data_IF_924352803199
#
_entry.id   IF_924352803199
#
_cell.length_a   1.000
_cell.length_b   1.000
_cell.length_c   1.000
_cell.angle_alpha   90.00
_cell.angle_beta   90.00
_cell.angle_gamma   90.00
#
_symmetry.space_group_name_H-M   'P 1'
#
loop_
_entity.id
_entity.type
_entity.pdbx_description
1 polymer ?
#
# COMPACT_ATOMS: atom_id res chain seq x y z
N UNK A 1 10.69 9.57 -4.08
CA UNK A 1 11.72 9.49 -3.54
C UNK A 1 12.54 8.90 -4.98
N UNK A 2 13.57 10.27 -5.21
CA UNK A 2 14.70 9.78 -6.22
C UNK A 2 15.57 8.74 -5.65
N UNK A 3 16.26 7.25 -6.15
CA UNK A 3 17.04 6.95 -5.93
C UNK A 3 18.32 7.03 -5.85
N UNK A 4 19.62 7.73 -5.66
CA UNK A 4 20.95 7.70 -6.06
C UNK A 4 21.85 6.70 -6.80
N UNK A 5 21.18 5.07 -6.91
CA UNK A 5 21.79 4.27 -7.39
C UNK A 5 21.18 4.57 -8.61
N UNK A 6 19.74 4.61 -9.20
CA UNK A 6 19.27 4.86 -10.25
C UNK A 6 19.73 5.92 -11.40
N UNK A 7 19.76 7.14 -10.33
CA UNK A 7 20.37 8.61 -11.44
C UNK A 7 21.99 8.55 -11.24
N UNK A 8 22.67 8.01 -9.92
CA UNK A 8 24.25 8.00 -10.19
C UNK A 8 24.90 9.42 -10.08
N UNK A 9 26.21 9.90 -11.20
CA UNK A 9 26.29 10.93 -11.54
C UNK A 9 25.53 11.66 -12.60
N UNK A 10 24.79 11.25 -13.47
CA UNK A 10 24.15 11.53 -14.71
C UNK A 10 23.14 12.92 -14.31
N UNK A 11 24.05 13.93 -15.00
CA UNK A 11 22.77 15.01 -15.02
C UNK A 11 21.53 14.88 -15.74
N UNK A 12 21.97 14.60 -17.01
CA UNK A 12 20.27 14.26 -17.70
C UNK A 12 19.22 13.37 -16.99
N UNK A 13 19.36 12.59 -16.23
CA UNK A 13 18.68 11.37 -15.64
C UNK A 13 18.19 12.44 -14.44
N UNK A 14 18.89 13.03 -13.91
CA UNK A 14 18.73 14.12 -12.84
C UNK A 14 17.73 14.67 -12.97
N UNK A 15 17.95 15.61 -13.84
CA UNK A 15 16.91 16.43 -14.83
C UNK A 15 15.51 16.08 -15.07
N UNK A 16 15.76 14.66 -16.13
CA UNK A 16 14.85 14.31 -16.11
C UNK A 16 13.67 13.94 -14.93
N UNK A 17 14.30 13.21 -13.77
CA UNK A 17 13.93 12.82 -12.65
C UNK A 17 13.12 13.76 -11.83
N UNK A 18 13.88 14.95 -11.93
CA UNK A 18 13.20 16.16 -11.44
C UNK A 18 12.01 17.27 -12.04
N UNK A 19 11.75 16.63 -13.02
CA UNK A 19 11.04 17.28 -14.20
C UNK A 19 9.68 16.31 -14.19
N UNK A 20 10.02 15.27 -14.12
CA UNK A 20 8.94 13.92 -13.44
C UNK A 20 8.67 14.16 -12.16
N UNK A 21 9.21 14.23 -11.30
CA UNK A 21 8.58 14.25 -10.02
C UNK A 21 7.62 16.42 -10.31
N UNK A 22 8.47 16.56 -10.71
CA UNK A 22 7.28 18.28 -10.86
C UNK A 22 6.36 18.19 -11.46
N UNK A 23 6.21 17.62 -12.46
CA UNK A 23 5.24 16.74 -13.10
C UNK A 23 3.94 16.70 -12.10
N UNK A 24 4.21 15.64 -11.43
CA UNK A 24 3.16 14.53 -10.98
C UNK A 24 2.84 15.33 -9.76
N UNK A 25 3.36 16.00 -9.28
CA UNK A 25 3.12 17.22 -8.00
C UNK A 25 2.48 18.51 -7.77
N UNK A 26 2.25 18.95 -9.63
CA UNK A 26 1.02 19.55 -10.13
C UNK A 26 -0.09 19.68 -9.71
N UNK A 27 -1.20 20.32 -9.20
CA UNK A 27 -2.08 19.91 -8.32
C UNK A 27 -3.06 19.48 -9.54
N UNK A 28 -3.42 20.10 -10.35
CA UNK A 28 -4.41 19.28 -11.71
C UNK A 28 -3.37 17.39 -11.78
N UNK A 29 -2.40 17.38 -11.88
CA UNK A 29 -2.15 16.14 -11.74
C UNK A 29 -1.88 15.26 -10.21
N UNK A 30 -2.15 15.85 -9.55
CA UNK A 30 -2.16 15.23 -7.90
C UNK A 30 -3.58 15.16 -7.77
N UNK A 31 -4.52 15.88 -8.37
CA UNK A 31 -5.76 15.66 -8.18
C UNK A 31 -6.56 14.26 -9.24
N UNK A 32 -6.08 14.06 -10.76
CA UNK A 32 -5.94 12.98 -11.38
C UNK A 32 -5.72 11.97 -10.51
N UNK A 33 -4.42 11.86 -9.63
CA UNK A 33 -3.72 10.71 -9.35
C UNK A 33 -4.63 10.19 -8.20
N UNK A 34 -5.35 10.99 -7.72
CA UNK A 34 -6.11 10.85 -5.95
C UNK A 34 -7.27 10.09 -6.72
N UNK A 35 -8.14 10.71 -7.68
CA UNK A 35 -9.16 10.01 -8.60
C UNK A 35 -8.93 8.63 -8.95
N UNK A 36 -7.96 7.90 -9.65
CA UNK A 36 -7.59 7.03 -10.31
C UNK A 36 -7.04 6.12 -8.94
N UNK A 37 -6.21 6.52 -8.02
CA UNK A 37 -5.43 5.87 -7.15
C UNK A 37 -6.69 5.73 -6.04
N UNK A 38 -7.09 6.46 -5.34
CA UNK A 38 -7.93 6.61 -4.31
C UNK A 38 -6.98 6.91 -3.17
N UNK A 39 -5.87 7.39 -3.64
CA UNK A 39 -4.57 7.60 -2.18
C UNK A 39 -4.76 9.48 -1.65
N UNK A 40 -4.37 9.36 -0.97
CA UNK A 40 -4.17 11.05 -0.82
C UNK A 40 -3.30 11.50 -1.14
N UNK A 41 -3.18 12.47 -1.65
CA UNK A 41 -2.12 13.27 -2.06
C UNK A 41 -1.19 14.05 -0.75
N UNK A 42 -0.20 14.37 -1.11
CA UNK A 42 0.69 15.28 -0.16
C UNK A 42 0.64 16.61 -0.71
N UNK A 43 0.29 17.07 -1.98
CA UNK A 43 0.22 18.44 -2.45
C UNK A 43 -1.56 18.71 -2.05
N UNK A 44 -1.44 20.27 -1.04
CA UNK A 44 -2.49 20.86 -1.12
C UNK A 44 -2.93 21.59 -2.17
N UNK A 45 -2.47 22.05 -3.14
CA UNK A 45 -3.00 22.77 -4.08
C UNK A 45 -1.99 24.18 -4.09
N UNK A 46 -1.69 24.42 -2.67
CA UNK A 46 -1.46 26.06 -2.77
C UNK A 46 -2.35 27.23 -2.99
N UNK A 47 -2.08 28.22 -3.51
CA UNK A 47 -3.01 29.46 -3.80
C UNK A 47 -4.23 29.02 -4.66
N UNK A 48 -4.14 27.73 -5.50
CA UNK A 48 -5.06 27.50 -6.35
C UNK A 48 -6.33 26.15 -6.04
N UNK A 49 -6.42 26.16 -4.69
CA UNK A 49 -7.61 25.19 -3.75
C UNK A 49 -7.83 23.81 -4.48
N UNK A 50 -6.93 23.79 -5.79
CA UNK A 50 -7.44 22.62 -6.58
C UNK A 50 -7.83 21.59 -6.13
N UNK A 51 -7.22 21.11 -4.56
CA UNK A 51 -7.10 19.26 -4.34
C UNK A 51 -8.42 19.70 -3.49
N UNK A 52 -8.69 20.87 -2.50
CA UNK A 52 -9.62 21.21 -1.79
C UNK A 52 -10.69 21.33 -2.21
N UNK A 53 -11.40 21.62 -3.86
CA UNK A 53 -12.01 21.30 -4.45
C UNK A 53 -12.63 20.58 -5.11
N UNK A 54 -11.47 19.39 -5.44
CA UNK A 54 -11.64 17.95 -5.49
C UNK A 54 -12.07 17.23 -4.24
N UNK A 55 -11.45 17.63 -3.30
CA UNK A 55 -12.22 16.76 -1.74
C UNK A 55 -13.62 17.37 -1.54
N UNK A 56 -13.97 18.47 -1.64
CA UNK A 56 -15.65 18.95 -1.60
C UNK A 56 -16.21 18.29 -2.26
N UNK A 57 -15.82 17.95 -3.85
CA UNK A 57 -16.84 17.70 -4.65
C UNK A 57 -16.80 16.58 -4.69
N UNK A 58 -15.67 15.71 -4.06
CA UNK A 58 -16.03 13.92 -3.29
C UNK A 58 -16.59 13.80 -2.26
N UNK A 59 -16.60 14.75 -0.96
CA UNK A 59 -17.12 14.43 -0.14
C UNK A 59 -18.28 15.47 0.46
N UNK A 60 -18.54 16.61 -0.09
CA UNK A 60 -19.67 17.44 0.52
C UNK A 60 -20.89 16.55 0.54
N UNK A 61 -21.76 17.27 1.20
CA UNK A 61 -23.06 16.61 0.99
C UNK A 61 -24.58 17.43 0.45
N UNK A 62 -25.06 16.56 -0.61
CA UNK A 62 -26.17 17.24 -1.25
C UNK A 62 -26.92 17.77 -0.45
N UNK A 63 -27.60 18.88 -0.87
CA UNK A 63 -28.36 19.83 -0.30
C UNK A 63 -30.41 19.07 0.50
N UNK A 64 -30.23 18.06 0.14
CA UNK A 64 -30.89 17.41 0.55
C UNK A 64 -30.83 16.01 1.93
N UNK A 65 -29.78 15.78 2.06
CA UNK A 65 -28.81 15.01 3.03
C UNK A 65 -29.07 15.38 4.41
N UNK A 66 -29.87 13.95 5.33
CA UNK A 66 -30.53 14.50 6.53
C UNK A 66 -29.12 14.66 7.98
N UNK A 67 -28.48 13.64 7.34
CA UNK A 67 -27.53 13.20 8.22
C UNK A 67 -26.14 14.04 8.07
N UNK A 68 -25.43 15.24 8.32
CA UNK A 68 -24.96 15.73 7.97
C UNK A 68 -24.45 16.75 9.50
N UNK A 69 -22.45 16.08 9.28
CA UNK A 69 -22.09 17.12 10.34
C UNK A 69 -20.43 17.96 9.65
N UNK A 70 -20.04 19.36 10.50
CA UNK A 70 -19.06 19.39 9.73
C UNK A 70 -17.87 19.19 10.51
N UNK A 71 -16.78 18.84 8.84
CA UNK A 71 -15.22 18.06 8.83
C UNK A 71 -14.48 19.10 8.44
N UNK A 72 -13.26 19.42 9.78
CA UNK A 72 -12.57 20.66 9.26
C UNK A 72 -11.44 19.50 8.63
N UNK A 73 -10.85 20.33 8.00
CA UNK A 73 -9.59 20.23 7.17
C UNK A 73 -8.44 20.90 6.59
N UNK A 74 -8.59 21.80 7.61
CA UNK A 74 -7.72 23.28 7.60
C UNK A 74 -6.44 22.93 7.89
N UNK A 75 -6.38 21.93 8.65
CA UNK A 75 -5.08 21.13 9.56
C UNK A 75 -4.05 21.04 8.04
N UNK A 76 -4.72 20.57 7.04
CA UNK A 76 -4.14 19.88 5.65
C UNK A 76 -3.38 20.83 4.76
N UNK A 77 -4.47 22.30 4.73
CA UNK A 77 -4.68 23.32 3.36
C UNK A 77 -3.89 24.29 4.02
N UNK A 78 -4.00 24.54 5.44
CA UNK A 78 -3.32 26.07 5.93
C UNK A 78 -2.84 26.09 7.08
N UNK A 79 -2.68 24.76 7.72
CA UNK A 79 -2.33 24.47 8.92
C UNK A 79 -2.97 24.84 10.17
N UNK A 80 -4.09 25.21 10.14
CA UNK A 80 -5.10 25.58 11.21
C UNK A 80 -6.57 25.30 11.09
N UNK A 81 -6.71 24.11 11.85
CA UNK A 81 -8.37 23.63 11.67
C UNK A 81 -9.85 24.68 11.84
N UNK A 82 -9.02 25.72 12.72
CA UNK A 82 -10.57 26.48 12.85
C UNK A 82 -10.64 27.74 11.62
N UNK A 83 -9.89 27.62 10.92
CA UNK A 83 -9.85 28.50 9.62
C UNK A 83 -11.63 27.85 9.14
N UNK A 84 -12.84 28.62 9.01
CA UNK A 84 -13.71 28.36 8.32
C UNK A 84 -13.70 28.18 6.86
N UNK A 85 -12.81 28.66 6.25
CA UNK A 85 -13.04 28.11 4.53
C UNK A 85 -12.57 27.36 4.45
N UNK A 86 -12.12 25.90 5.66
CA UNK A 86 -11.64 24.67 5.27
C UNK A 86 -12.35 23.63 6.30
N UNK A 87 -13.77 24.09 6.61
CA UNK A 87 -14.53 23.61 6.78
C UNK A 87 -15.94 23.09 5.90
N UNK A 88 -15.74 21.29 5.94
CA UNK A 88 -17.19 21.07 4.81
C UNK A 88 -17.83 20.56 5.59
N UNK A 89 -19.13 20.67 5.31
CA UNK A 89 -20.51 19.93 5.17
C UNK A 89 -20.63 18.45 4.88
N UNK A 90 -20.11 17.51 5.53
CA UNK A 90 -20.49 16.23 4.94
C UNK A 90 -21.18 15.18 5.58
N UNK A 91 -21.55 13.80 5.03
CA UNK A 91 -22.49 12.76 5.59
C UNK A 91 -21.58 12.34 6.82
N UNK A 92 -22.73 12.46 7.87
CA UNK A 92 -21.55 12.04 9.14
C UNK A 92 -21.15 10.28 9.04
N UNK A 93 -21.73 9.42 8.16
CA UNK A 93 -20.65 8.31 8.09
C UNK A 93 -19.19 8.59 7.50
N UNK A 94 -19.24 9.57 6.49
CA UNK A 94 -17.41 9.57 5.87
C UNK A 94 -16.90 10.28 6.63
N UNK A 95 -17.06 10.75 8.16
CA UNK A 95 -16.37 10.83 9.37
C UNK A 95 -15.61 9.49 10.35
N UNK A 96 -15.98 8.78 9.90
CA UNK A 96 -16.06 7.05 10.05
C UNK A 96 -15.36 6.60 8.89
N UNK A 97 -15.44 6.93 7.47
CA UNK A 97 -14.70 5.84 6.55
C UNK A 97 -13.50 7.11 5.56
N UNK A 98 -14.07 7.00 4.69
CA UNK A 98 -12.54 7.36 3.39
C UNK A 98 -12.16 8.75 4.13
N UNK A 99 -13.21 9.88 3.95
CA UNK A 99 -12.48 10.76 4.52
C UNK A 99 -11.64 10.89 6.01
N UNK A 100 -12.04 10.26 6.63
CA UNK A 100 -11.44 10.24 7.86
C UNK A 100 -10.10 9.49 7.99
N UNK A 101 -10.10 8.18 6.88
CA UNK A 101 -8.98 7.59 6.44
C UNK A 101 -8.04 8.53 6.00
N UNK A 102 -8.02 9.21 5.29
CA UNK A 102 -7.44 9.76 4.06
C UNK A 102 -6.49 11.71 5.17
N UNK A 103 -7.69 12.42 5.87
CA UNK A 103 -7.59 13.27 6.52
C UNK A 103 -8.53 13.34 8.06
N UNK A 104 -7.37 12.52 8.73
CA UNK A 104 -7.92 11.77 10.09
C UNK A 104 -7.67 13.32 11.10
N UNK A 105 -8.43 13.32 12.00
CA UNK A 105 -8.35 14.86 12.85
C UNK A 105 -7.13 14.93 13.48
N UNK A 106 -7.03 16.24 13.77
CA UNK A 106 -5.29 16.68 14.90
C UNK A 106 -5.83 15.86 16.25
N UNK A 107 -6.57 15.59 16.58
CA UNK A 107 -6.12 14.31 17.55
C UNK A 107 -5.82 13.05 17.81
N UNK A 108 -6.16 12.39 16.30
CA UNK A 108 -5.44 11.14 15.69
C UNK A 108 -4.39 11.09 15.33
N UNK A 109 -3.51 12.25 14.94
CA UNK A 109 -2.64 13.34 14.49
C UNK A 109 -1.51 13.04 15.72
N UNK A 110 -2.29 13.97 16.55
CA UNK A 110 -1.24 13.79 18.11
C UNK A 110 -1.26 12.00 18.20
N UNK A 111 -1.96 11.19 18.16
CA UNK A 111 -1.33 9.77 18.63
C UNK A 111 -0.72 8.93 17.66
N UNK A 112 -0.65 10.03 16.59
CA UNK A 112 -0.04 8.40 15.40
C UNK A 112 1.69 8.84 15.49
N UNK A 113 2.23 7.85 15.24
CA UNK A 113 3.69 8.12 15.13
C UNK A 113 3.87 7.50 13.20
N UNK A 114 4.74 8.62 13.26
CA UNK A 114 5.46 8.39 11.70
C UNK A 114 5.98 7.10 11.85
N UNK A 115 6.40 6.30 10.57
CA UNK A 115 6.64 5.22 10.44
C UNK A 115 8.33 5.56 10.30
N UNK A 116 9.14 4.84 11.46
CA UNK A 116 10.78 4.86 11.60
C UNK A 116 11.01 3.69 10.85
N UNK A 117 12.76 4.25 10.65
CA UNK A 117 13.67 3.24 9.63
C UNK A 117 13.51 2.23 10.77
N UNK A 118 13.64 0.91 10.45
CA UNK A 118 13.95 -0.38 11.35
C UNK A 118 15.57 -0.54 10.95
N UNK A 119 16.11 -0.89 11.99
CA UNK A 119 17.23 -1.43 11.58
C UNK A 119 17.17 -3.14 11.11
N UNK A 120 18.25 -3.73 10.77
CA UNK A 120 18.09 -4.66 9.97
C UNK A 120 17.79 -5.97 10.05
N UNK A 121 17.40 -5.89 11.84
CA UNK A 121 16.57 -7.21 12.41
C UNK A 121 15.23 -7.42 12.44
N UNK A 122 15.06 -5.86 12.85
CA UNK A 122 13.98 -5.26 12.74
C UNK A 122 12.92 -5.47 11.57
N UNK A 123 13.78 -4.94 10.44
CA UNK A 123 13.26 -5.82 9.32
C UNK A 123 13.10 -6.96 8.76
N UNK A 124 14.19 -7.71 9.08
CA UNK A 124 13.80 -9.18 8.78
C UNK A 124 12.29 -9.97 9.87
N UNK A 125 12.37 -9.18 11.00
CA UNK A 125 11.33 -9.82 11.62
C UNK A 125 10.12 -8.99 11.19
N UNK A 126 9.62 -7.79 10.84
CA UNK A 126 8.39 -7.61 10.09
C UNK A 126 8.44 -8.17 8.55
N UNK A 127 9.15 -8.68 7.58
CA UNK A 127 9.28 -9.07 6.85
C UNK A 127 8.60 -10.68 6.76
N UNK A 128 9.10 -11.80 8.10
CA UNK A 128 8.48 -12.55 8.36
C UNK A 128 7.25 -12.67 8.44
N UNK A 129 7.03 -11.07 9.37
CA UNK A 129 5.17 -11.30 10.16
C UNK A 129 4.43 -11.40 8.66
N UNK A 130 4.89 -10.35 7.72
CA UNK A 130 4.21 -10.48 6.20
C UNK A 130 4.16 -11.76 6.08
N UNK A 131 5.37 -12.36 5.68
CA UNK A 131 5.50 -13.75 4.68
C UNK A 131 4.03 -14.82 5.55
N UNK A 132 4.30 -14.46 7.05
CA UNK A 132 3.15 -15.28 7.69
C UNK A 132 1.79 -15.25 7.64
N UNK A 133 1.51 -13.56 7.48
CA UNK A 133 0.11 -13.43 7.45
C UNK A 133 -0.60 -13.19 6.01
N UNK A 134 0.45 -13.10 4.91
CA UNK A 134 0.01 -12.91 3.69
C UNK A 134 0.39 -14.41 3.03
N UNK A 135 1.19 -15.16 3.09
CA UNK A 135 1.38 -16.36 2.36
C UNK A 135 1.03 -17.62 3.48
N UNK A 136 0.83 -18.61 3.02
CA UNK A 136 0.58 -19.46 3.47
C UNK A 136 1.87 -20.29 3.47
N UNK A 137 1.90 -20.12 5.23
CA UNK A 137 3.61 -20.37 6.00
C UNK A 137 3.77 -22.48 5.87
N UNK A 138 4.95 -22.33 5.06
CA UNK A 138 5.47 -23.47 4.20
C UNK A 138 5.54 -24.46 4.98
N UNK A 139 6.24 -23.92 6.40
CA UNK A 139 6.36 -24.80 7.62
C UNK A 139 5.40 -25.14 7.81
N UNK A 140 4.21 -25.20 7.92
CA UNK A 140 2.64 -25.53 8.30
C UNK A 140 2.42 -26.82 7.02
N UNK A 141 3.34 -27.24 6.02
CA UNK A 141 3.03 -28.80 5.09
C UNK A 141 2.48 -29.51 6.03
N UNK A 142 1.54 -30.40 6.24
CA UNK A 142 1.19 -31.51 6.84
C UNK A 142 1.61 -32.42 6.21
N UNK A 143 2.38 -32.62 8.42
CA UNK A 143 3.25 -33.97 8.14
C UNK A 143 3.12 -35.43 7.17
N UNK A 144 1.87 -35.14 6.49
CA UNK A 144 1.08 -36.97 5.78
C UNK A 144 1.51 -36.21 4.30
N UNK A 145 2.13 -34.90 3.63
CA UNK A 145 2.19 -34.65 2.74
C UNK A 145 3.62 -35.25 1.97
N UNK A 146 4.45 -35.12 3.49
CA UNK A 146 5.72 -35.59 3.25
C UNK A 146 6.12 -36.99 3.60
N UNK A 147 5.33 -37.41 4.17
CA UNK A 147 4.79 -39.11 4.96
C UNK A 147 4.60 -39.85 3.32
N UNK A 148 3.26 -39.27 2.40
CA UNK A 148 3.15 -39.40 0.77
C UNK A 148 4.43 -39.14 -0.27
N UNK A 149 5.09 -37.92 0.00
CA UNK A 149 6.31 -38.07 -0.79
C UNK A 149 7.31 -39.02 -0.91
N UNK A 150 7.54 -39.33 0.71
CA UNK A 150 8.32 -40.48 0.74
C UNK A 150 7.37 -41.79 0.32
N UNK A 151 6.60 -41.89 0.25
CA UNK A 151 5.83 -43.15 -0.45
C UNK A 151 5.79 -43.38 -1.92
N UNK A 152 5.82 -41.84 -2.57
CA UNK A 152 6.08 -41.89 -4.03
C UNK A 152 7.34 -42.40 -4.33
N UNK A 153 8.37 -41.50 -3.70
CA UNK A 153 9.68 -42.13 -4.16
C UNK A 153 10.14 -43.73 -3.94
N UNK A 154 10.04 -44.34 -2.62
CA UNK A 154 10.00 -45.69 -2.68
C UNK A 154 8.88 -46.23 -3.84
N UNK A 155 7.80 -46.21 -3.80
CA UNK A 155 7.41 -46.83 -5.40
C UNK A 155 8.21 -46.90 -6.77
N UNK A 156 8.85 -45.76 -7.02
CA UNK A 156 9.87 -45.09 -7.93
C UNK A 156 11.14 -46.08 -7.93
N UNK A 157 11.42 -46.17 -6.77
CA UNK A 157 12.45 -47.23 -6.23
C UNK A 157 12.22 -48.52 -6.49
N UNK A 158 11.29 -49.21 -5.83
CA UNK A 158 10.63 -50.64 -6.26
C UNK A 158 10.75 -50.84 -7.65
N UNK A 159 9.75 -49.73 -8.25
CA UNK A 159 9.86 -49.88 -9.89
C UNK A 159 10.91 -50.19 -11.00
N UNK A 160 11.72 -49.48 -10.61
CA UNK A 160 13.39 -49.44 -11.09
C UNK A 160 14.18 -50.45 -10.58
N UNK A 161 14.28 -51.08 -9.71
CA UNK A 161 14.61 -52.02 -9.29
C UNK A 161 13.96 -53.55 -9.85
N UNK A 162 12.62 -53.33 -9.91
CA UNK A 162 12.27 -54.59 -10.71
C UNK A 162 12.04 -54.41 -11.90
N UNK A 163 12.16 -53.28 -12.78
CA UNK A 163 12.85 -53.34 -14.41
C UNK A 163 13.93 -53.70 -14.48
N UNK A 164 15.09 -53.71 -13.91
CA UNK A 164 16.36 -53.71 -13.99
C UNK A 164 16.46 -55.25 -13.40
N UNK A 165 15.89 -55.69 -12.20
CA UNK A 165 16.23 -57.10 -11.97
C UNK A 165 15.17 -58.08 -13.49
N UNK A 166 14.29 -57.60 -14.36
CA UNK A 166 13.89 -58.15 -15.01
C UNK A 166 14.62 -58.12 -16.58
N UNK A 167 15.30 -57.07 -16.25
CA UNK A 167 16.37 -56.97 -17.83
C UNK A 167 17.43 -58.30 -17.27
N UNK A 168 17.55 -58.50 -15.99
CA UNK A 168 18.81 -59.47 -16.21
C UNK A 168 18.55 -60.93 -16.02
N UNK A 169 17.18 -61.11 -15.89
CA UNK A 169 16.25 -62.18 -16.31
C UNK A 169 16.62 -62.61 -17.79
N UNK A 170 16.19 -61.75 -18.27
CA UNK A 170 16.50 -62.02 -20.02
C UNK A 170 17.66 -62.06 -20.78
N UNK A 171 18.36 -61.60 -19.86
CA UNK A 171 20.03 -61.89 -20.31
C UNK A 171 20.90 -63.32 -20.08
N UNK A 172 20.24 -63.87 -19.88
CA UNK A 172 21.10 -65.52 -19.17
C UNK A 172 19.95 -66.26 -19.53
#
# INVERSE_FOLDING_TARGET
VMLKSGIGQDAEKQQAAEAFVNFVSRPDNAVRNMYYIGYTSVISGGDDDTVYDYLKWNYEAEDDEEDTTEYPVGFFFCGDDSNEDYIMTVPEEQTRRQLFAQYPTQEVLHRSAVMQYFDDTANKEINQMWINVRCYNIEDVPVQIWILVGVIILFVIYIAVRIRMSHYREKK
#
